data_IF_345693228901
#
_entry.id   IF_345693228901
#
_cell.length_a   1.000
_cell.length_b   1.000
_cell.length_c   1.000
_cell.angle_alpha   90.00
_cell.angle_beta   90.00
_cell.angle_gamma   90.00
#
_symmetry.space_group_name_H-M   'P 1'
#
loop_
_entity.id
_entity.type
_entity.pdbx_description
1 polymer ?
#
# COMPACT_ATOMS: atom_id res chain seq x y z
N UNK A 1 25.05 1.66 -13.13
CA UNK A 1 24.89 3.15 -12.49
C UNK A 1 24.04 3.55 -11.61
N UNK A 2 22.70 3.64 -11.58
CA UNK A 2 21.52 4.16 -10.83
C UNK A 2 21.76 2.86 -9.40
N UNK A 3 21.67 2.06 -9.64
CA UNK A 3 21.54 0.99 -8.28
C UNK A 3 22.76 1.50 -7.23
N UNK A 4 24.02 2.09 -7.88
CA UNK A 4 25.11 2.70 -6.69
C UNK A 4 24.65 3.78 -6.42
N UNK A 5 24.25 4.92 -7.50
CA UNK A 5 23.77 6.05 -6.98
C UNK A 5 22.95 5.96 -5.82
N UNK A 6 21.86 4.86 -5.41
CA UNK A 6 20.98 4.61 -4.51
C UNK A 6 21.41 4.18 -3.59
N UNK A 7 22.75 3.46 -3.57
CA UNK A 7 23.31 2.82 -2.29
C UNK A 7 23.97 3.41 -1.38
N UNK A 8 24.78 4.33 -2.52
CA UNK A 8 26.60 4.88 -1.73
C UNK A 8 26.20 6.73 -1.67
N UNK A 9 24.84 6.84 -2.83
CA UNK A 9 24.82 8.21 -2.47
C UNK A 9 24.00 8.63 -1.14
N UNK A 10 24.63 10.29 -0.42
CA UNK A 10 24.14 10.82 0.67
C UNK A 10 22.98 11.46 0.17
N UNK A 11 22.63 12.34 -0.85
CA UNK A 11 21.67 13.47 -0.70
C UNK A 11 20.32 12.67 -1.20
N UNK A 12 19.00 12.45 -0.59
CA UNK A 12 18.09 12.14 -0.91
C UNK A 12 17.09 12.09 -2.54
N UNK A 13 17.70 13.77 -2.78
CA UNK A 13 17.04 13.82 -4.16
C UNK A 13 17.57 12.96 -5.20
N UNK A 14 18.91 12.88 -5.37
CA UNK A 14 19.68 11.86 -5.89
C UNK A 14 19.24 10.22 -5.57
N UNK A 15 18.76 10.49 -4.75
CA UNK A 15 18.37 8.80 -4.33
C UNK A 15 16.85 8.66 -4.93
N UNK A 16 16.33 9.83 -4.82
CA UNK A 16 14.75 9.72 -5.26
C UNK A 16 14.59 9.91 -6.96
N UNK A 17 15.75 10.67 -7.73
CA UNK A 17 15.81 10.59 -9.25
C UNK A 17 16.22 8.96 -9.58
N UNK A 18 17.37 8.43 -8.43
CA UNK A 18 17.33 6.88 -8.75
C UNK A 18 16.54 5.73 -9.02
N UNK A 19 15.95 5.80 -8.27
CA UNK A 19 14.18 5.26 -7.45
C UNK A 19 13.09 5.21 -8.98
N UNK A 20 13.23 6.89 -9.77
CA UNK A 20 12.98 7.20 -10.55
C UNK A 20 13.38 6.31 -11.69
N UNK A 21 14.21 6.52 -12.19
CA UNK A 21 14.91 5.75 -13.24
C UNK A 21 15.71 4.17 -13.12
N UNK A 22 15.37 3.64 -11.98
CA UNK A 22 15.44 2.26 -11.62
C UNK A 22 13.97 1.59 -12.07
N UNK A 23 12.55 1.89 -11.96
CA UNK A 23 11.46 1.65 -12.52
C UNK A 23 10.94 1.90 -13.97
N UNK A 24 12.28 2.62 -14.27
CA UNK A 24 11.87 2.37 -15.78
C UNK A 24 12.51 1.13 -16.49
N UNK A 25 13.26 0.62 -15.96
CA UNK A 25 14.23 -0.76 -16.07
C UNK A 25 14.13 -1.85 -15.68
N UNK A 26 12.68 -2.42 -15.65
CA UNK A 26 12.55 -3.70 -14.71
C UNK A 26 13.45 -4.93 -14.70
N UNK A 27 13.96 -5.29 -13.58
CA UNK A 27 14.43 -6.87 -13.22
C UNK A 27 14.01 -7.34 -11.94
N UNK A 28 15.02 -8.52 -12.08
CA UNK A 28 14.91 -8.82 -10.85
C UNK A 28 15.65 -8.45 -9.95
N UNK A 29 16.81 -8.09 -10.57
CA UNK A 29 17.98 -6.81 -9.67
C UNK A 29 17.30 -5.54 -8.61
N UNK A 30 16.16 -4.81 -9.87
CA UNK A 30 15.39 -3.63 -9.77
C UNK A 30 14.29 -4.14 -8.19
N UNK A 31 13.70 -5.27 -8.62
CA UNK A 31 12.73 -5.64 -7.72
C UNK A 31 13.70 -5.93 -6.28
N UNK A 32 14.76 -6.18 -6.17
CA UNK A 32 15.46 -6.70 -4.85
C UNK A 32 16.05 -5.81 -4.36
N UNK A 33 16.80 -4.33 -5.31
CA UNK A 33 17.56 -3.37 -4.64
C UNK A 33 15.98 -2.57 -3.87
N UNK A 34 15.08 -2.30 -4.59
CA UNK A 34 13.68 -1.47 -3.81
C UNK A 34 13.07 -1.98 -2.86
N UNK A 35 13.06 -3.79 -2.56
CA UNK A 35 13.00 -4.25 -1.48
C UNK A 35 14.17 -4.12 -0.25
N UNK A 36 15.44 -4.00 -0.40
CA UNK A 36 16.58 -3.51 0.55
C UNK A 36 16.32 -2.11 0.90
N UNK A 37 16.16 -1.40 -0.34
CA UNK A 37 15.92 0.37 -0.07
C UNK A 37 14.29 0.55 1.07
N UNK A 38 13.40 -0.18 0.97
CA UNK A 38 12.18 -0.06 1.80
C UNK A 38 12.93 -0.75 3.39
N UNK A 39 13.34 -1.70 3.31
CA UNK A 39 13.86 -2.35 4.36
C UNK A 39 14.96 -1.57 5.03
N UNK A 40 16.33 -0.58 4.65
CA UNK A 40 17.09 0.30 5.17
C UNK A 40 16.25 1.32 5.85
N UNK A 41 16.64 1.04 6.80
CA UNK A 41 16.05 2.43 7.96
C UNK A 41 17.23 3.53 8.22
N UNK A 42 18.38 3.03 7.47
CA UNK A 42 19.12 4.38 7.60
C UNK A 42 18.73 5.26 6.25
N UNK A 43 18.03 4.94 5.43
CA UNK A 43 17.73 5.72 4.19
C UNK A 43 16.12 6.50 4.95
N UNK A 44 16.26 8.55 3.82
CA UNK A 44 15.02 8.78 4.56
C UNK A 44 13.90 8.40 4.46
N UNK A 45 12.96 8.84 5.12
CA UNK A 45 11.69 7.88 5.03
C UNK A 45 10.90 8.40 3.60
N UNK A 46 11.00 9.64 3.03
CA UNK A 46 10.75 9.65 1.85
C UNK A 46 11.35 8.80 0.56
N UNK A 47 12.15 8.19 0.39
CA UNK A 47 12.58 7.61 -0.39
C UNK A 47 12.08 5.88 0.21
N UNK A 48 12.09 5.92 1.13
CA UNK A 48 11.31 4.08 1.48
C UNK A 48 9.71 4.29 1.04
N UNK A 49 9.50 5.32 1.21
CA UNK A 49 7.88 5.41 0.46
C UNK A 49 8.11 5.69 -0.60
N UNK A 50 8.96 6.57 -1.15
CA UNK A 50 9.00 5.98 -3.24
C UNK A 50 9.18 4.93 -3.71
N UNK A 51 10.31 4.22 -2.79
CA UNK A 51 10.58 2.88 -3.29
C UNK A 51 9.59 1.93 -3.43
N UNK A 52 8.53 2.25 -2.31
CA UNK A 52 7.31 1.14 -2.26
C UNK A 52 6.35 1.37 -3.64
N UNK A 53 6.13 2.56 -3.95
CA UNK A 53 5.57 2.82 -5.57
C UNK A 53 6.33 2.53 -6.53
N UNK A 54 7.80 2.67 -6.79
CA UNK A 54 8.57 1.90 -7.40
C UNK A 54 8.33 0.85 -7.77
N UNK A 55 8.50 -0.20 -6.83
CA UNK A 55 8.42 -1.13 -6.62
C UNK A 55 6.78 -2.18 -7.48
N UNK A 56 5.82 -1.29 -7.03
CA UNK A 56 4.50 -1.72 -7.34
C UNK A 56 4.62 -1.20 -8.95
N UNK A 57 5.30 0.01 -9.30
CA UNK A 57 5.74 -0.38 -10.98
C UNK A 57 6.54 -1.23 -11.51
N UNK A 58 7.43 -1.92 -10.89
CA UNK A 58 8.29 -2.53 -11.40
C UNK A 58 7.49 -3.59 -11.87
N UNK A 59 6.83 -4.25 -10.18
CA UNK A 59 5.84 -5.47 -10.64
C UNK A 59 5.22 -5.80 -11.52
N UNK A 60 4.18 -4.34 -11.79
CA UNK A 60 3.59 -4.38 -13.18
C UNK A 60 4.15 -4.80 -14.52
N UNK A 61 5.10 -4.16 -14.46
CA UNK A 61 6.26 -4.54 -15.89
C UNK A 61 6.58 -5.63 -16.10
N UNK A 62 6.56 -6.46 -15.51
CA UNK A 62 7.47 -7.49 -14.75
C UNK A 62 6.04 -9.17 -14.08
N UNK A 63 4.73 -8.86 -14.79
CA UNK A 63 3.63 -9.85 -14.17
C UNK A 63 4.11 -11.12 -14.63
N UNK A 64 4.64 -11.38 -15.61
CA UNK A 64 4.94 -12.93 -16.11
C UNK A 64 5.87 -13.27 -15.24
N UNK A 65 6.49 -12.56 -14.20
CA UNK A 65 7.71 -13.14 -13.70
C UNK A 65 7.42 -13.19 -11.80
N UNK A 66 6.46 -12.18 -11.68
CA UNK A 66 5.67 -12.05 -10.39
C UNK A 66 4.75 -13.40 -10.21
N UNK A 67 5.39 -14.53 -9.39
CA UNK A 67 4.57 -15.36 -8.93
C UNK A 67 4.76 -15.43 -7.11
N UNK A 68 3.66 -15.50 -6.49
CA UNK A 68 3.08 -15.72 -5.38
C UNK A 68 2.98 -14.55 -4.65
N UNK A 69 2.84 -14.42 -3.50
CA UNK A 69 2.63 -13.56 -2.66
C UNK A 69 3.24 -11.97 -2.67
N UNK A 70 2.39 -11.19 -3.07
CA UNK A 70 3.37 -9.79 -3.06
C UNK A 70 4.40 -8.96 -2.06
N UNK A 71 5.10 -9.07 -2.74
CA UNK A 71 5.96 -8.32 -1.90
C UNK A 71 5.87 -7.39 -1.04
N UNK A 72 5.07 -6.32 -1.21
CA UNK A 72 4.67 -5.13 -0.42
C UNK A 72 3.73 -5.89 0.66
N UNK A 73 3.17 -6.64 0.49
CA UNK A 73 1.74 -7.21 1.56
C UNK A 73 3.21 -7.99 2.45
N UNK A 74 4.04 -8.73 2.19
CA UNK A 74 4.81 -9.98 2.74
C UNK A 74 5.95 -8.65 3.60
N UNK A 75 6.46 -7.83 2.82
CA UNK A 75 7.21 -6.49 3.84
C UNK A 75 5.94 -5.62 4.96
N UNK A 76 4.71 -5.44 4.61
CA UNK A 76 3.86 -5.03 5.84
C UNK A 76 3.51 -5.72 6.89
N UNK A 77 3.58 -7.14 6.62
CA UNK A 77 3.65 -8.23 7.95
C UNK A 77 4.79 -8.58 8.81
N UNK A 78 5.96 -8.25 7.89
CA UNK A 78 7.12 -8.67 8.33
C UNK A 78 7.31 -7.35 9.33
N UNK A 79 6.98 -5.96 8.97
CA UNK A 79 7.41 -4.83 10.08
C UNK A 79 5.93 -4.66 10.91
N UNK A 80 4.83 -4.94 10.78
CA UNK A 80 3.95 -4.35 11.10
C UNK A 80 2.67 -5.59 11.74
N UNK A 81 3.00 -6.86 11.25
CA UNK A 81 2.55 -8.03 11.84
C UNK A 81 2.37 -8.36 13.34
N UNK A 82 1.94 -8.55 13.96
CA UNK A 82 1.55 -9.30 15.20
C UNK A 82 2.31 -10.39 14.98
N UNK A 83 2.91 -10.49 16.04
CA UNK A 83 4.06 -11.66 16.57
C UNK A 83 3.37 -12.54 16.82
N UNK A 84 2.16 -12.72 17.30
CA UNK A 84 1.27 -14.18 17.46
C UNK A 84 0.15 -14.60 16.63
N UNK A 85 0.15 -14.07 16.07
CA UNK A 85 -0.89 -13.49 14.20
C UNK A 85 -0.38 -13.47 13.12
N UNK A 86 0.28 -13.98 12.20
CA UNK A 86 1.18 -13.54 11.14
C UNK A 86 -0.05 -12.37 10.19
N UNK A 87 -1.26 -12.43 10.18
CA UNK A 87 -2.66 -12.27 8.97
C UNK A 87 -2.77 -11.12 9.44
N UNK A 88 -2.75 -10.74 11.50
CA UNK A 88 -3.04 -9.41 11.82
C UNK A 88 -2.20 -7.93 12.09
N UNK A 89 -2.40 -6.68 11.62
CA UNK A 89 -1.74 -5.74 12.01
C UNK A 89 -2.04 -6.09 13.45
N UNK A 90 -0.26 -5.30 14.13
CA UNK A 90 -0.26 -4.82 15.10
C UNK A 90 -0.69 -3.84 16.03
N UNK A 91 -1.72 -3.41 17.16
CA UNK A 91 -1.85 -2.39 17.44
C UNK A 91 -0.89 -1.12 16.91
N UNK A 92 -1.49 -0.02 17.04
CA UNK A 92 -0.48 1.26 16.08
C UNK A 92 0.09 2.05 17.44
N UNK A 93 1.12 2.57 17.27
CA UNK A 93 1.66 3.78 18.32
C UNK A 93 1.74 4.92 17.53
N UNK A 94 1.44 5.78 17.19
CA UNK A 94 1.72 6.83 16.95
C UNK A 94 1.94 8.13 17.49
N UNK A 95 2.77 7.65 18.54
CA UNK A 95 3.66 8.57 19.00
C UNK A 95 4.71 9.19 18.58
N UNK A 96 4.15 10.99 18.72
CA UNK A 96 5.22 11.43 17.90
C UNK A 96 6.69 11.58 17.99
N UNK A 97 7.24 10.43 17.78
CA UNK A 97 8.95 10.36 17.48
C UNK A 97 9.59 10.56 16.39
N UNK A 98 10.70 10.83 15.83
CA UNK A 98 11.27 10.74 14.97
C UNK A 98 11.48 9.50 14.33
N UNK A 99 11.90 8.59 14.88
CA UNK A 99 11.81 6.86 14.76
C UNK A 99 10.16 6.63 14.32
N UNK A 100 8.99 6.93 14.46
CA UNK A 100 7.44 6.54 14.75
C UNK A 100 7.14 7.35 13.95
N UNK A 101 7.39 8.60 13.46
CA UNK A 101 7.03 9.36 12.26
C UNK A 101 7.28 8.61 10.67
N UNK A 102 8.64 8.49 10.76
CA UNK A 102 9.28 7.66 9.73
C UNK A 102 8.43 6.03 9.28
N UNK A 103 8.56 5.40 10.45
CA UNK A 103 7.83 3.93 10.28
C UNK A 103 6.26 4.44 9.80
N UNK A 104 5.29 5.41 10.28
CA UNK A 104 4.37 5.65 10.10
C UNK A 104 3.98 6.38 8.82
N UNK A 105 4.96 6.89 7.68
CA UNK A 105 4.45 6.97 6.37
C UNK A 105 5.10 5.93 5.83
N UNK A 106 5.83 4.88 6.66
CA UNK A 106 6.01 3.66 5.78
C UNK A 106 5.04 2.81 5.87
N UNK A 107 4.18 2.59 6.51
CA UNK A 107 2.96 1.78 7.02
C UNK A 107 1.96 2.65 6.37
N UNK A 108 1.78 3.71 5.88
CA UNK A 108 0.99 4.33 4.62
C UNK A 108 1.56 3.76 3.43
N UNK A 109 2.52 4.18 3.00
CA UNK A 109 3.16 3.84 1.47
C UNK A 109 3.01 2.50 1.28
N UNK A 110 3.16 1.30 1.95
CA UNK A 110 2.79 -0.29 1.85
C UNK A 110 1.60 -0.50 1.43
N UNK A 111 0.24 -0.36 1.62
CA UNK A 111 -0.61 -0.48 1.71
C UNK A 111 -1.29 0.10 -0.11
N UNK A 112 -0.66 1.72 0.18
CA UNK A 112 -0.91 2.37 -1.20
C UNK A 112 -0.13 1.55 -2.42
N UNK A 113 0.92 1.19 -2.31
CA UNK A 113 1.39 0.47 -3.12
C UNK A 113 1.08 -0.64 -3.61
N UNK A 114 0.43 -1.68 -2.61
CA UNK A 114 -0.64 -2.96 -2.94
C UNK A 114 -1.49 -2.39 -3.69
N UNK A 115 -2.50 -1.46 -2.90
CA UNK A 115 -3.47 -1.08 -4.02
C UNK A 115 -3.41 -0.49 -5.57
N UNK A 116 -2.20 -0.21 -6.05
CA UNK A 116 -1.57 -0.24 -7.18
C UNK A 116 -1.01 -1.21 -8.19
N UNK A 117 -0.93 -2.60 -7.38
CA UNK A 117 -0.45 -3.64 -8.23
C UNK A 117 -1.21 -4.32 -9.11
N UNK A 118 -0.72 -4.74 -10.09
CA UNK A 118 -1.86 -5.01 -11.10
C UNK A 118 -1.00 -7.04 -11.47
N UNK A 119 -2.63 -7.60 -12.14
CA UNK A 119 -2.14 -8.58 -12.72
C UNK A 119 -2.27 -8.56 -14.49
N UNK A 120 -1.84 -9.14 -14.42
CA UNK A 120 -1.17 -9.08 -16.79
C UNK A 120 -2.50 -8.78 -17.45
N UNK A 121 -3.35 -9.16 -16.40
CA UNK A 121 -4.81 -8.58 -17.42
C UNK A 121 -5.34 -7.53 -17.08
N UNK A 122 -4.69 -6.34 -16.34
CA UNK A 122 -4.38 -5.44 -15.47
C UNK A 122 -5.80 -5.07 -14.42
N UNK A 123 -6.14 -6.48 -14.36
CA UNK A 123 -7.05 -6.50 -12.78
C UNK A 123 -6.21 -5.87 -11.34
N UNK A 124 -6.84 -5.67 -10.61
CA UNK A 124 -6.10 -5.61 -9.21
C UNK A 124 -5.46 -7.20 -8.67
N UNK A 125 -4.45 -7.12 -8.01
CA UNK A 125 -4.00 -8.04 -7.09
C UNK A 125 -5.15 -9.40 -6.92
N UNK A 126 -5.37 -10.71 -6.47
CA UNK A 126 -6.08 -11.36 -6.05
C UNK A 126 -6.33 -11.19 -4.20
N UNK A 127 -5.16 -10.82 -3.50
CA UNK A 127 -4.84 -10.58 -1.85
C UNK A 127 -5.01 -9.20 -1.96
N UNK A 128 -5.08 -8.30 -2.82
CA UNK A 128 -4.94 -6.85 -2.68
C UNK A 128 -6.18 -6.36 -1.93
N UNK A 129 -7.34 -6.49 -2.44
CA UNK A 129 -8.49 -6.37 -1.59
C UNK A 129 -8.56 -6.59 -0.54
N UNK A 130 -8.59 -8.12 -0.04
CA UNK A 130 -8.92 -8.66 1.41
C UNK A 130 -7.24 -8.02 1.97
N UNK A 131 -6.50 -7.97 1.96
CA UNK A 131 -5.32 -7.53 2.63
C UNK A 131 -5.98 -5.93 3.12
N UNK A 132 -6.29 -5.20 2.20
CA UNK A 132 -6.86 -3.61 2.46
C UNK A 132 -7.62 -3.47 3.27
N UNK A 133 -8.83 -4.26 2.95
CA UNK A 133 -9.95 -4.34 4.19
C UNK A 133 -9.51 -5.29 5.13
N UNK A 134 -8.52 -6.23 5.69
CA UNK A 134 -8.31 -5.94 6.67
C UNK A 134 -7.94 -5.50 7.57
N UNK A 135 -6.75 -4.74 7.31
CA UNK A 135 -6.03 -3.62 7.39
C UNK A 135 -7.33 -2.52 8.26
N UNK A 136 -8.45 -2.48 7.26
CA UNK A 136 -9.01 -1.45 7.81
C UNK A 136 -10.23 -1.91 9.21
N UNK A 137 -10.49 -3.15 9.39
CA UNK A 137 -11.21 -4.06 9.75
C UNK A 137 -10.58 -3.95 11.16
N UNK A 138 -8.87 -4.50 11.07
CA UNK A 138 -8.21 -4.74 12.44
C UNK A 138 -7.47 -3.64 13.16
N UNK A 139 -7.83 -2.01 12.62
CA UNK A 139 -7.29 -0.88 12.54
C UNK A 139 -7.73 -0.45 14.15
N UNK A 140 -7.28 -0.93 14.74
CA UNK A 140 -7.10 -0.84 16.76
C UNK A 140 -6.13 0.13 17.28
N UNK A 141 -7.05 1.60 17.35
CA UNK A 141 -6.56 2.84 17.68
C UNK A 141 -6.64 3.22 18.99
N UNK A 142 -7.74 1.97 19.89
CA UNK A 142 -7.41 2.48 21.17
C UNK A 142 -6.60 2.79 21.65
N UNK A 143 -5.77 2.35 21.86
CA UNK A 143 -4.39 2.55 22.32
C UNK A 143 -3.66 4.10 22.14
N UNK A 144 -3.32 4.98 20.73
CA UNK A 144 -2.77 5.86 20.44
C UNK A 144 -3.48 7.18 20.81
N UNK A 145 -2.42 7.31 21.17
CA UNK A 145 -2.55 9.28 21.94
C UNK A 145 -2.92 10.48 20.73
N UNK A 146 -2.63 10.02 19.49
CA UNK A 146 -3.16 10.74 18.54
C UNK A 146 -4.15 10.06 16.99
N UNK A 147 -4.88 10.86 16.32
CA UNK A 147 -5.67 10.30 15.94
C UNK A 147 -4.84 9.91 14.70
N UNK A 148 -5.50 8.99 14.15
CA UNK A 148 -5.05 8.43 12.80
C UNK A 148 -5.60 8.23 11.51
N UNK A 149 -6.83 9.27 11.45
CA UNK A 149 -7.45 9.68 10.25
C UNK A 149 -6.85 9.78 8.73
N UNK A 150 -5.08 10.45 9.26
CA UNK A 150 -4.44 10.43 7.90
C UNK A 150 -3.87 8.76 7.35
N UNK A 151 -4.42 7.82 8.52
CA UNK A 151 -4.13 6.60 7.81
C UNK A 151 -5.14 5.62 7.68
N UNK A 152 -5.95 6.37 8.39
CA UNK A 152 -7.42 5.65 7.51
C UNK A 152 -7.93 5.91 6.48
N UNK A 153 -7.56 7.62 5.97
CA UNK A 153 -7.93 8.08 4.84
C UNK A 153 -6.86 7.05 3.86
N UNK A 154 -5.43 7.00 4.47
CA UNK A 154 -4.23 6.20 3.23
C UNK A 154 -4.71 4.92 2.63
N UNK A 155 -5.45 4.22 3.76
CA UNK A 155 -5.88 2.58 3.55
C UNK A 155 -7.36 2.74 2.39
N UNK A 156 -8.08 3.71 2.96
CA UNK A 156 -9.65 3.95 2.28
C UNK A 156 -9.04 4.40 0.48
N UNK A 157 -8.44 5.18 0.29
CA UNK A 157 -7.59 5.18 -0.61
C UNK A 157 -6.80 4.51 -1.25
N UNK A 158 -6.12 3.64 -0.89
CA UNK A 158 -5.30 2.23 -1.49
C UNK A 158 -6.71 1.16 -1.76
N UNK A 159 -7.68 0.66 -0.75
CA UNK A 159 -8.83 0.30 -1.44
C UNK A 159 -9.15 0.39 -2.25
N UNK A 160 -9.86 2.02 -2.57
CA UNK A 160 -10.58 1.98 -3.99
C UNK A 160 -8.78 2.32 -4.82
N UNK A 161 -8.57 2.15 -5.09
CA UNK A 161 -7.37 1.85 -5.89
C UNK A 161 -7.22 0.36 -6.17
N UNK A 162 -7.81 -0.28 -5.42
CA UNK A 162 -8.13 -2.64 -6.29
C UNK A 162 -9.03 -2.28 -6.98
N UNK A 163 -10.22 -1.12 -6.96
CA UNK A 163 -11.80 -1.14 -8.15
C UNK A 163 -10.76 -0.67 -9.52
N UNK A 164 -11.18 -2.01 -10.49
CA UNK A 164 -10.81 -1.74 -12.03
C UNK A 164 -12.38 -1.83 -12.17
N UNK A 165 -12.56 -0.32 -13.16
CA UNK A 165 -13.64 0.01 -14.02
C UNK A 165 -13.74 -1.75 -14.95
N UNK A 166 -14.41 -2.72 -15.22
CA UNK A 166 -15.17 -3.64 -15.63
C UNK A 166 -16.66 -2.78 -16.85
N UNK A 167 -16.54 -3.40 -18.17
CA UNK A 167 -17.26 -3.40 -18.93
C UNK A 167 -18.56 -4.20 -18.23
N UNK A 168 -20.00 -3.16 -18.44
CA UNK A 168 -21.14 -3.81 -17.53
C UNK A 168 -21.23 -5.03 -18.55
N UNK A 169 -22.15 -6.06 -17.77
CA UNK A 169 -22.17 -7.53 -18.35
C UNK A 169 -23.41 -6.90 -19.18
N UNK A 170 -23.83 -7.43 -20.60
CA UNK A 170 -25.12 -7.44 -21.03
C UNK A 170 -26.58 -7.44 -20.26
N UNK A 171 -26.89 -6.29 -20.07
CA UNK A 171 -28.45 -6.28 -19.35
C UNK A 171 -28.45 -5.93 -18.09
N UNK A 172 -26.93 -5.08 -17.39
CA UNK A 172 -26.73 -4.82 -15.89
C UNK A 172 -26.93 -3.03 -16.56
N UNK A 173 -27.99 -2.79 -15.34
CA UNK A 173 -27.87 -1.07 -15.12
C UNK A 173 -27.19 -0.79 -14.23
N UNK A 174 -25.58 -0.16 -14.60
CA UNK A 174 -24.46 0.10 -14.25
C UNK A 174 -24.87 0.85 -12.89
N UNK A 175 -25.83 2.08 -12.93
CA UNK A 175 -26.76 2.64 -11.89
C UNK A 175 -26.94 2.06 -11.10
N UNK A 176 -27.52 0.80 -10.84
CA UNK A 176 -27.89 0.11 -9.64
C UNK A 176 -27.14 -0.71 -9.20
N UNK A 177 -27.22 -0.36 -7.70
CA UNK A 177 -26.36 -0.85 -6.82
C UNK A 177 -25.96 -2.88 -6.49
N UNK A 178 -27.23 -3.12 -6.63
CA UNK A 178 -27.32 -4.63 -6.71
C UNK A 178 -26.14 -5.51 -8.26
N UNK A 179 -25.97 -4.43 -9.02
CA UNK A 179 -25.25 -5.52 -10.18
C UNK A 179 -23.68 -4.99 -9.66
N UNK A 180 -23.24 -4.25 -8.41
CA UNK A 180 -21.73 -4.07 -8.47
C UNK A 180 -21.09 -5.34 -7.77
N UNK A 181 -20.00 -5.30 -8.48
CA UNK A 181 -18.96 -6.71 -7.98
C UNK A 181 -18.62 -6.39 -6.17
N UNK A 182 -18.47 -7.19 -6.00
CA UNK A 182 -18.43 -7.65 -4.05
C UNK A 182 -17.55 -7.10 -4.04
N UNK A 183 -16.36 -6.46 -4.63
CA UNK A 183 -15.18 -5.29 -3.91
C UNK A 183 -15.68 -4.04 -4.07
N UNK A 184 -16.39 -3.53 -4.91
CA UNK A 184 -16.78 -2.54 -5.26
C UNK A 184 -17.86 -1.95 -4.16
N UNK A 185 -18.57 -2.98 -3.66
CA UNK A 185 -19.75 -2.86 -2.69
C UNK A 185 -19.66 -3.04 -1.53
N UNK A 186 -17.55 -3.64 -1.10
CA UNK A 186 -17.46 -3.59 0.00
C UNK A 186 -16.66 -2.34 0.31
N UNK A 187 -16.02 -1.52 -0.40
CA UNK A 187 -15.53 -0.27 -0.39
C UNK A 187 -16.32 0.86 -0.41
N UNK A 188 -17.54 0.54 -1.19
CA UNK A 188 -18.35 1.52 -0.83
C UNK A 188 -19.27 1.24 0.38
N UNK A 189 -18.95 0.13 0.88
CA UNK A 189 -19.73 -0.02 2.75
C UNK A 189 -18.65 0.84 3.44
N UNK A 190 -17.57 0.71 3.51
CA UNK A 190 -16.24 1.29 4.32
C UNK A 190 -16.33 2.74 3.63
N UNK A 191 -16.28 3.48 2.74
CA UNK A 191 -16.21 4.69 2.53
C UNK A 191 -17.46 5.29 2.99
N UNK A 192 -18.57 4.36 3.33
CA UNK A 192 -20.06 5.13 3.73
C UNK A 192 -19.62 4.92 5.24
N UNK A 193 -18.75 4.19 6.13
CA UNK A 193 -18.91 3.79 7.51
C UNK A 193 -17.93 5.29 7.66
N UNK A 194 -16.90 5.60 7.03
CA UNK A 194 -16.15 6.43 7.55
C UNK A 194 -16.72 7.98 7.02
N UNK A 195 -17.26 7.91 6.66
CA UNK A 195 -17.95 9.46 6.26
C UNK A 195 -19.49 9.32 6.87
N UNK A 196 -19.76 8.34 7.50
CA UNK A 196 -20.75 8.30 8.49
C UNK A 196 -20.23 8.98 10.17
N UNK A 197 -19.12 8.30 10.45
CA UNK A 197 -17.95 8.63 11.51
C UNK A 197 -17.88 9.92 11.43
N UNK A 198 -16.85 10.61 10.10
CA UNK A 198 -16.87 11.82 10.41
C UNK A 198 -18.00 12.72 10.38
N UNK A 199 -19.58 12.52 10.44
CA UNK A 199 -20.65 12.99 10.92
C UNK A 199 -20.70 12.99 12.20
N UNK A 200 -20.60 11.98 12.88
CA UNK A 200 -21.19 11.98 14.11
C UNK A 200 -20.10 11.62 14.92
N UNK A 201 -18.75 11.54 14.97
CA UNK A 201 -17.83 12.44 15.88
C UNK A 201 -16.66 12.92 14.97
N UNK A 202 -16.80 14.07 14.32
CA UNK A 202 -15.21 14.91 14.17
C UNK A 202 -14.32 14.86 14.78
N UNK A 203 -13.18 14.48 14.60
CA UNK A 203 -12.17 14.57 15.22
C UNK A 203 -11.37 16.11 15.18
#
# INVERSE_FOLDING_TARGET
QWEYLLKYERDALAQMTALDKIQEFPSASSRSILIDTINCEQFFYRVRCRACFALSAVHNKMVDVASGKPALIQLFYQKFGCKSSVHVPRSNNFLATSSNLQTYFLMQALPQGVGRMRSEQGLALEDAHSFLLDLLYYNDNSTNRYADDHYSAALLVSLASTIVAGEPRLGEDPSDPKYLRTDASQTLRELTLALNMDILSPT
#
